data_IF_958281302803
#
_entry.id   IF_958281302803
#
_cell.length_a   1.000
_cell.length_b   1.000
_cell.length_c   1.000
_cell.angle_alpha   90.00
_cell.angle_beta   90.00
_cell.angle_gamma   90.00
#
_symmetry.space_group_name_H-M   'P 1'
#
loop_
_entity.id
_entity.type
_entity.pdbx_description
1 polymer ?
#
# COMPACT_ATOMS: atom_id res chain seq x y z
N UNK A 1 -14.36 3.09 -10.92
CA UNK A 1 -13.49 2.15 -10.41
C UNK A 1 -12.56 2.70 -10.67
N UNK A 2 -11.55 2.59 -9.67
CA UNK A 2 -9.85 3.22 -10.07
C UNK A 2 -9.51 2.21 -11.27
N UNK A 3 -8.71 2.73 -12.51
CA UNK A 3 -8.11 2.28 -13.73
C UNK A 3 -7.03 1.79 -13.76
N UNK A 4 -5.95 2.80 -13.34
CA UNK A 4 -4.94 3.04 -12.84
C UNK A 4 -3.91 2.76 -11.56
N UNK A 5 -2.95 1.87 -11.69
CA UNK A 5 -2.30 1.95 -10.72
C UNK A 5 -1.78 3.63 -9.96
N UNK A 6 -1.28 4.37 -10.33
CA UNK A 6 -1.54 6.25 -10.09
C UNK A 6 -2.49 6.46 -9.17
N UNK A 7 -4.12 5.40 -9.86
CA UNK A 7 -4.72 5.90 -8.82
C UNK A 7 -4.81 5.42 -7.60
N UNK A 8 -4.75 4.53 -7.62
CA UNK A 8 -4.83 3.69 -6.58
C UNK A 8 -3.41 4.06 -5.40
N UNK A 9 -2.51 4.64 -5.86
CA UNK A 9 -1.54 4.85 -5.20
C UNK A 9 -2.33 6.91 -4.44
N UNK A 10 -2.58 7.19 -5.40
CA UNK A 10 -3.04 8.05 -4.72
C UNK A 10 -4.54 8.12 -3.96
N UNK A 11 -4.94 7.25 -3.61
CA UNK A 11 -6.20 7.23 -2.86
C UNK A 11 -5.53 6.42 -1.63
N UNK A 12 -4.06 5.57 -1.62
CA UNK A 12 -2.82 4.95 -0.67
C UNK A 12 -2.70 6.00 -0.21
N UNK A 13 -2.59 7.44 -0.53
CA UNK A 13 -1.83 8.75 0.17
C UNK A 13 -3.07 8.61 1.28
N UNK A 14 -3.98 9.07 0.36
CA UNK A 14 -5.34 9.79 0.93
C UNK A 14 -5.47 8.89 2.44
N UNK A 15 -5.84 7.97 2.09
CA UNK A 15 -6.08 6.79 3.40
C UNK A 15 -4.81 6.77 4.70
N UNK A 16 -3.74 6.86 3.78
CA UNK A 16 -2.68 6.87 4.58
C UNK A 16 -2.59 8.14 5.30
N UNK A 17 -3.01 9.84 4.82
CA UNK A 17 -2.75 10.76 5.47
C UNK A 17 -4.23 11.14 6.53
N UNK A 18 -5.25 10.38 6.05
CA UNK A 18 -6.24 10.03 6.83
C UNK A 18 -6.43 9.33 8.10
N UNK A 19 -5.49 8.19 8.04
CA UNK A 19 -5.06 7.23 9.27
C UNK A 19 -4.34 8.31 9.95
N UNK A 20 -3.20 8.73 10.06
CA UNK A 20 -2.16 9.89 10.51
C UNK A 20 -3.08 10.78 11.97
N UNK A 21 -3.92 11.39 10.90
CA UNK A 21 -4.73 12.31 11.63
C UNK A 21 -5.71 11.68 12.19
N UNK A 22 -6.20 10.13 12.22
CA UNK A 22 -7.24 9.47 13.00
C UNK A 22 -6.20 9.21 14.29
N UNK A 23 -4.34 8.77 14.39
CA UNK A 23 -3.59 8.69 15.25
C UNK A 23 -3.22 9.98 16.25
N UNK A 24 -3.24 11.32 15.25
CA UNK A 24 -2.88 12.37 16.01
C UNK A 24 -4.31 13.08 16.59
N UNK A 25 -5.43 12.82 16.40
CA UNK A 25 -6.23 13.22 17.25
C UNK A 25 -6.72 12.43 18.68
N UNK A 26 -6.29 11.45 18.44
CA UNK A 26 -6.43 9.79 19.91
C UNK A 26 -5.27 10.55 21.09
N UNK A 27 -3.70 11.17 19.78
CA UNK A 27 -2.59 11.21 20.78
C UNK A 27 -2.87 12.22 21.60
N UNK A 28 -3.26 13.04 20.81
CA UNK A 28 -3.23 14.68 21.47
C UNK A 28 -4.53 14.09 22.75
N UNK A 29 -4.97 14.02 22.89
CA UNK A 29 -5.98 13.43 24.10
C UNK A 29 -5.24 12.04 25.16
N UNK A 30 -4.27 11.91 24.78
CA UNK A 30 -3.63 10.85 25.47
C UNK A 30 -1.99 10.59 26.22
N UNK A 31 -1.71 9.27 26.25
CA UNK A 31 -0.22 9.42 26.47
C UNK A 31 0.35 8.83 25.25
N UNK A 32 -0.46 8.67 24.16
CA UNK A 32 0.71 7.31 23.51
C UNK A 32 0.81 6.27 23.47
N UNK A 33 0.08 5.56 24.20
CA UNK A 33 0.07 3.93 24.75
C UNK A 33 -0.24 3.36 23.55
N UNK A 34 0.16 1.61 23.53
CA UNK A 34 -0.45 0.83 22.63
C UNK A 34 -1.98 0.69 22.41
N UNK A 35 -2.78 0.87 23.51
CA UNK A 35 -4.32 0.85 23.27
C UNK A 35 -4.93 1.79 23.06
N UNK A 36 -4.02 3.30 23.06
CA UNK A 36 -4.71 4.56 22.38
C UNK A 36 -4.37 4.18 20.40
N UNK A 37 -3.22 3.55 20.42
CA UNK A 37 -2.81 3.16 19.07
C UNK A 37 -4.04 2.12 18.40
N UNK A 38 -3.92 1.33 19.24
CA UNK A 38 -5.10 0.62 18.67
C UNK A 38 -6.61 0.80 18.48
N UNK A 39 -6.91 1.91 19.30
CA UNK A 39 -8.43 2.74 19.46
C UNK A 39 -8.22 3.44 18.24
N UNK A 40 -7.54 4.32 17.78
CA UNK A 40 -7.01 4.90 16.84
C UNK A 40 -7.29 4.21 15.24
N UNK A 41 -6.63 3.02 15.18
CA UNK A 41 -6.98 2.07 14.18
C UNK A 41 -8.37 1.57 14.43
N UNK A 42 -9.00 1.46 15.11
CA UNK A 42 -10.21 1.10 15.17
C UNK A 42 -11.12 1.98 14.42
N UNK A 43 -10.90 3.39 14.87
CA UNK A 43 -11.90 4.55 14.85
C UNK A 43 -11.57 4.88 12.90
N UNK A 44 -10.25 4.97 12.47
CA UNK A 44 -9.85 4.64 11.00
C UNK A 44 -10.65 3.74 10.39
N UNK A 45 -10.72 2.08 10.61
CA UNK A 45 -11.35 1.32 9.77
C UNK A 45 -12.87 2.02 9.77
N UNK A 46 -13.34 1.72 11.05
CA UNK A 46 -15.09 2.18 11.12
C UNK A 46 -15.52 2.96 9.80
N UNK A 47 -14.96 4.37 10.63
CA UNK A 47 -14.99 5.65 9.51
C UNK A 47 -14.59 5.36 7.78
N UNK A 48 -13.91 4.56 7.64
CA UNK A 48 -13.39 4.39 5.76
C UNK A 48 -14.36 3.77 5.70
N UNK A 49 -14.97 2.50 6.34
CA UNK A 49 -15.87 1.54 5.73
C UNK A 49 -17.46 2.05 6.08
N UNK A 50 -17.53 3.02 6.83
CA UNK A 50 -18.97 4.05 6.56
C UNK A 50 -18.76 4.69 5.67
N UNK A 51 -18.05 5.79 5.46
CA UNK A 51 -17.96 7.13 4.47
C UNK A 51 -17.82 6.53 3.33
N UNK A 52 -16.81 5.74 2.70
CA UNK A 52 -16.40 4.92 1.49
C UNK A 52 -16.98 3.58 1.39
N UNK A 53 -17.57 2.81 2.13
CA UNK A 53 -17.75 1.68 1.78
C UNK A 53 -17.12 0.76 1.20
N UNK A 54 -15.89 0.78 1.95
CA UNK A 54 -14.06 0.35 1.82
C UNK A 54 -13.99 -0.94 2.84
N UNK A 55 -13.86 -2.28 2.04
CA UNK A 55 -13.46 -3.51 3.35
C UNK A 55 -11.95 -3.18 4.10
N UNK A 56 -12.25 -3.05 5.14
CA UNK A 56 -10.42 -2.80 5.88
C UNK A 56 -9.68 -3.49 5.69
N UNK A 57 -9.52 -4.59 5.03
CA UNK A 57 -8.16 -5.39 4.47
C UNK A 57 -7.74 -4.60 3.26
N UNK A 58 -8.91 -4.30 2.27
CA UNK A 58 -8.72 -3.71 0.95
C UNK A 58 -7.67 -2.06 1.45
N UNK A 59 -8.33 -1.41 2.49
CA UNK A 59 -7.80 -0.30 2.81
C UNK A 59 -6.65 -0.19 3.46
N UNK A 60 -6.60 -0.97 4.34
CA UNK A 60 -5.17 -1.76 4.89
C UNK A 60 -4.22 -1.84 3.78
N UNK A 61 -4.05 -2.45 2.91
CA UNK A 61 -3.43 -2.97 1.45
C UNK A 61 -3.16 -1.86 0.68
N UNK A 62 -3.96 -0.86 0.67
CA UNK A 62 -3.71 0.28 -0.29
C UNK A 62 -2.81 1.52 0.90
N UNK A 63 -3.21 1.09 1.93
CA UNK A 63 -2.15 2.27 2.82
C UNK A 63 -0.86 1.83 3.07
N UNK A 64 -0.85 0.42 3.29
CA UNK A 64 0.55 -0.57 3.04
C UNK A 64 1.24 -0.12 2.15
N UNK A 65 0.83 0.06 0.38
CA UNK A 65 1.55 0.19 -0.85
C UNK A 65 1.98 1.32 -0.61
N UNK A 66 1.19 2.58 -0.22
CA UNK A 66 1.23 3.67 -0.60
C UNK A 66 2.31 4.21 0.87
N UNK A 67 2.29 3.36 2.12
CA UNK A 67 3.44 3.77 2.96
C UNK A 67 4.97 2.87 2.45
N UNK A 68 4.96 2.18 1.34
CA UNK A 68 5.68 1.42 1.05
C UNK A 68 6.73 2.01 0.00
N UNK A 69 6.03 2.43 -1.34
CA UNK A 69 6.53 2.39 -2.42
C UNK A 69 6.08 4.23 -2.49
N UNK A 70 4.81 4.93 -2.22
CA UNK A 70 4.12 5.98 -2.64
C UNK A 70 5.09 7.07 -2.10
N UNK A 71 6.23 6.99 -1.72
CA UNK A 71 6.88 8.46 -1.21
C UNK A 71 8.25 7.66 -1.75
N UNK A 72 8.84 6.37 -2.04
CA UNK A 72 10.07 6.21 -2.86
C UNK A 72 10.09 7.28 -4.21
N UNK A 73 11.33 7.69 -4.15
CA UNK A 73 12.04 7.18 -5.83
C UNK A 73 11.39 6.67 -6.58
N UNK A 74 11.15 5.02 -6.50
CA UNK A 74 11.10 4.49 -7.21
C UNK A 74 9.40 4.44 -8.17
N UNK A 75 8.63 5.37 -7.01
CA UNK A 75 7.13 5.61 -7.27
C UNK A 75 6.38 5.97 -8.45
N UNK A 76 7.16 6.50 -9.40
CA UNK A 76 6.73 6.53 -11.51
C UNK A 76 7.23 5.28 -12.08
N UNK A 77 8.20 4.57 -11.38
CA UNK A 77 8.43 3.09 -12.06
C UNK A 77 7.79 2.44 -11.78
N UNK A 78 7.21 1.87 -10.66
CA UNK A 78 6.33 1.14 -10.14
C UNK A 78 4.95 1.17 -10.44
N UNK A 79 4.91 2.01 -10.49
CA UNK A 79 3.30 2.68 -11.04
C UNK A 79 3.27 2.93 -12.11
N UNK A 80 4.22 2.64 -12.82
CA UNK A 80 3.98 2.11 -15.10
C UNK A 80 4.41 1.01 -15.44
N UNK A 81 5.09 -0.28 -14.17
CA UNK A 81 5.53 -1.47 -14.51
C UNK A 81 4.69 -2.44 -13.99
N UNK A 82 4.28 -2.14 -12.71
CA UNK A 82 3.06 -2.91 -12.21
C UNK A 82 1.57 -2.39 -11.54
N UNK A 83 0.86 -3.63 -12.12
CA UNK A 83 -0.60 -3.10 -11.55
C UNK A 83 -0.61 -3.37 -9.87
N UNK A 84 -2.09 -2.92 -9.46
CA UNK A 84 -2.03 -3.09 -8.12
C UNK A 84 -1.97 -3.90 -7.11
N UNK A 85 -2.11 -5.46 -7.91
CA UNK A 85 -2.18 -6.58 -7.02
C UNK A 85 -0.58 -7.10 -7.27
N UNK A 86 0.43 -6.90 -8.35
CA UNK A 86 1.61 -6.93 -8.68
C UNK A 86 2.16 -6.04 -7.14
N UNK A 87 1.78 -4.96 -6.74
CA UNK A 87 2.24 -3.88 -5.72
C UNK A 87 2.16 -4.63 -4.91
N UNK A 88 1.25 -5.19 -4.32
CA UNK A 88 0.80 -5.60 -3.08
C UNK A 88 1.81 -7.01 -2.79
N UNK A 89 2.16 -7.60 -3.69
CA UNK A 89 3.12 -8.61 -3.43
C UNK A 89 4.42 -8.42 -3.09
N UNK A 90 5.24 -7.26 -4.05
CA UNK A 90 5.89 -6.44 -3.72
C UNK A 90 6.27 -6.05 -2.50
N UNK A 91 5.14 -4.92 -1.86
CA UNK A 91 5.36 -4.63 -0.53
C UNK A 91 5.97 -5.09 0.81
N UNK A 92 5.93 -6.50 0.75
CA UNK A 92 6.42 -7.42 1.47
C UNK A 92 7.82 -7.76 1.20
N UNK A 93 8.67 -7.48 0.15
CA UNK A 93 9.61 -8.14 -0.10
C UNK A 93 11.11 -7.02 -0.19
N UNK A 94 11.77 -7.22 0.36
CA UNK A 94 13.09 -6.43 0.90
C UNK A 94 13.29 -5.68 -0.86
N UNK A 95 13.95 -4.65 -0.63
CA UNK A 95 14.68 -3.88 -1.50
C UNK A 95 15.32 -4.59 -2.86
N UNK A 96 16.05 -5.35 -2.42
CA UNK A 96 16.52 -6.05 -3.38
C UNK A 96 15.63 -6.92 -4.58
N UNK A 97 14.85 -7.49 -4.09
CA UNK A 97 13.99 -8.19 -4.40
C UNK A 97 12.98 -7.43 -5.35
N UNK A 98 12.82 -6.11 -4.73
CA UNK A 98 12.01 -5.21 -5.21
C UNK A 98 12.73 -4.62 -6.57
N UNK A 99 13.93 -4.09 -6.78
CA UNK A 99 14.89 -4.07 -7.89
C UNK A 99 15.31 -5.33 -8.93
N UNK A 100 15.20 -6.57 -8.23
CA UNK A 100 14.92 -7.42 -8.92
C UNK A 100 13.52 -7.65 -9.94
N UNK A 101 12.70 -7.49 -9.80
CA UNK A 101 11.03 -7.12 -9.76
C UNK A 101 11.53 -6.48 -11.22
N UNK A 102 12.12 -5.35 -10.77
CA UNK A 102 11.83 -4.08 -11.47
C UNK A 102 12.55 -4.42 -12.95
N UNK A 103 13.62 -4.88 -12.53
CA UNK A 103 14.95 -4.75 -14.02
C UNK A 103 13.89 -6.61 -14.93
N UNK A 104 13.30 -7.64 -13.98
CA UNK A 104 12.57 -8.11 -14.95
C UNK A 104 11.67 -7.88 -15.97
N UNK A 105 10.42 -6.81 -14.79
CA UNK A 105 9.10 -6.43 -15.48
C UNK A 105 9.99 -5.12 -17.11
N UNK A 106 11.16 -4.74 -16.85
CA UNK A 106 11.74 -4.06 -17.81
C UNK A 106 12.04 -4.90 -19.03
N UNK A 107 12.66 -6.44 -18.72
CA UNK A 107 12.99 -6.99 -20.20
C UNK A 107 11.75 -7.88 -20.61
N UNK A 108 10.67 -7.84 -19.84
CA UNK A 108 9.44 -8.20 -20.41
C UNK A 108 7.82 -7.88 -19.83
N UNK A 109 7.63 -6.95 -20.18
CA UNK A 109 6.78 -5.76 -19.47
C UNK A 109 5.41 -6.95 -19.34
N UNK A 110 5.05 -7.73 -20.71
CA UNK A 110 3.84 -8.60 -20.68
C UNK A 110 4.18 -9.42 -19.10
N UNK A 111 4.78 -9.56 -18.71
CA UNK A 111 5.34 -10.73 -17.52
C UNK A 111 4.18 -10.73 -16.84
N UNK A 112 3.16 -12.15 -16.06
CA UNK A 112 2.19 -12.06 -15.84
C UNK A 112 2.05 -12.18 -13.88
N UNK A 113 1.38 -11.60 -13.30
CA UNK A 113 1.53 -11.97 -12.07
C UNK A 113 1.70 -13.21 -11.51
N UNK A 114 1.40 -14.40 -12.61
CA UNK A 114 1.51 -15.58 -11.91
C UNK A 114 3.05 -16.01 -12.30
N UNK A 115 3.61 -15.55 -13.35
CA UNK A 115 5.33 -15.49 -13.05
C UNK A 115 6.16 -14.81 -12.31
N UNK A 116 5.51 -13.72 -12.38
CA UNK A 116 6.21 -12.79 -11.02
C UNK A 116 6.33 -13.71 -9.98
N UNK A 117 5.07 -14.14 -9.57
CA UNK A 117 4.85 -14.96 -8.87
C UNK A 117 6.07 -15.81 -7.89
N UNK A 118 5.91 -16.88 -9.41
CA UNK A 118 6.97 -17.76 -9.29
C UNK A 118 8.34 -17.29 -9.11
N UNK A 119 9.08 -16.34 -10.03
CA UNK A 119 10.01 -15.12 -9.76
C UNK A 119 10.11 -15.36 -8.00
N UNK A 120 9.71 -14.77 -8.06
CA UNK A 120 9.74 -14.37 -6.62
C UNK A 120 9.99 -15.30 -5.14
N UNK A 121 9.53 -16.49 -5.78
CA UNK A 121 9.41 -17.62 -4.76
C UNK A 121 10.45 -18.20 -4.86
N UNK A 122 11.13 -18.21 -6.19
CA UNK A 122 12.51 -18.99 -6.27
C UNK A 122 13.94 -18.72 -5.56
N UNK A 123 13.79 -17.29 -5.10
CA UNK A 123 14.56 -15.97 -4.47
C UNK A 123 14.43 -15.95 -3.31
#
# INVERSE_FOLDING_TARGET
MLNTTSEYMEQGRRLAEARRLFLDHVLAQGLGTTAEHRKAATLFYQFIHNALQMEPPTTHELVRIYERFGESDRRTELAGLFDIRELSMLVRKSDEMVEFAISRKKLNPGMTLEELRVLLAGH
#
